data_IF_843505814709
#
_entry.id   IF_843505814709
#
_cell.length_a   1.000
_cell.length_b   1.000
_cell.length_c   1.000
_cell.angle_alpha   90.00
_cell.angle_beta   90.00
_cell.angle_gamma   90.00
#
_symmetry.space_group_name_H-M   'P 1'
#
loop_
_entity.id
_entity.type
_entity.pdbx_description
1 polymer ?
#
# COMPACT_ATOMS: atom_id res chain seq x y z
N UNK A 1 2.32 -28.31 -8.15
CA UNK A 1 3.13 -27.11 -7.85
C UNK A 1 1.97 -25.68 -7.98
N UNK A 2 1.70 -25.06 -6.84
CA UNK A 2 0.79 -24.09 -6.52
C UNK A 2 -0.36 -23.56 -7.64
N UNK A 3 -1.61 -24.08 -8.09
CA UNK A 3 -2.62 -23.35 -8.80
C UNK A 3 -2.82 -22.20 -9.04
N UNK A 4 -2.49 -21.47 -7.66
CA UNK A 4 -3.02 -19.98 -8.04
C UNK A 4 -1.64 -19.24 -6.52
N UNK A 5 -1.42 -18.05 -7.18
CA UNK A 5 -1.13 -17.22 -5.73
C UNK A 5 -1.57 -16.69 -4.72
N UNK A 6 -2.95 -17.33 -4.39
CA UNK A 6 -3.73 -17.79 -2.99
C UNK A 6 -3.03 -18.91 -2.63
N UNK A 7 -3.33 -19.53 -3.13
CA UNK A 7 -2.32 -21.18 -3.12
C UNK A 7 -0.94 -21.03 -1.64
N UNK A 8 0.05 -20.09 -3.06
CA UNK A 8 1.37 -20.41 -3.24
C UNK A 8 1.24 -19.05 -1.49
N UNK A 9 0.78 -17.84 -1.36
CA UNK A 9 1.34 -17.46 -0.37
C UNK A 9 -0.46 -17.54 0.71
N UNK A 10 0.14 -17.89 2.15
CA UNK A 10 -1.25 -17.83 3.33
C UNK A 10 -1.09 -16.66 3.95
N UNK A 11 0.76 -16.13 4.01
CA UNK A 11 0.84 -15.40 4.97
C UNK A 11 1.88 -14.11 3.72
N UNK A 12 1.64 -12.62 4.95
CA UNK A 12 2.78 -12.11 4.42
C UNK A 12 3.93 -12.23 4.44
N UNK A 13 4.24 -12.74 4.96
CA UNK A 13 5.54 -13.23 5.52
C UNK A 13 6.48 -14.16 4.14
N UNK A 14 5.49 -14.55 3.81
CA UNK A 14 6.19 -15.94 2.63
C UNK A 14 6.26 -14.88 1.62
N UNK A 15 5.05 -13.62 1.01
CA UNK A 15 5.61 -13.14 0.36
C UNK A 15 6.97 -12.29 0.15
N UNK A 16 6.95 -11.86 1.48
CA UNK A 16 8.62 -11.13 1.85
C UNK A 16 9.84 -12.32 1.84
N UNK A 17 9.67 -13.14 1.99
CA UNK A 17 10.73 -14.36 1.81
C UNK A 17 10.73 -14.48 0.23
N UNK A 18 9.89 -14.47 -0.47
CA UNK A 18 9.89 -14.54 -2.02
C UNK A 18 10.29 -13.43 -2.84
N UNK A 19 10.28 -12.11 -1.73
CA UNK A 19 10.66 -10.70 -2.68
C UNK A 19 12.24 -10.78 -2.25
N UNK A 20 12.77 -11.32 -1.11
CA UNK A 20 13.99 -11.67 -0.76
C UNK A 20 14.76 -12.15 -1.60
N UNK A 21 14.37 -13.68 -2.75
CA UNK A 21 14.58 -13.68 -3.45
C UNK A 21 14.89 -13.71 -4.76
N UNK A 22 13.71 -13.01 -5.34
CA UNK A 22 13.76 -12.45 -6.59
C UNK A 22 14.61 -10.56 -6.51
N UNK A 23 15.03 -10.10 -5.79
CA UNK A 23 15.18 -8.23 -5.35
C UNK A 23 16.47 -8.75 -5.42
N UNK A 24 17.48 -7.76 -6.55
CA UNK A 24 18.44 -7.45 -6.01
C UNK A 24 19.23 -6.94 -4.93
N UNK A 25 20.47 -6.74 -4.32
CA UNK A 25 20.41 -6.64 -3.12
C UNK A 25 20.28 -4.74 -2.61
N UNK A 26 20.42 -4.36 -3.55
CA UNK A 26 20.10 -2.60 -3.38
C UNK A 26 18.49 -2.38 -3.33
N UNK A 27 17.54 -2.80 -4.38
CA UNK A 27 16.06 -2.51 -4.18
C UNK A 27 15.74 -3.55 -2.95
N UNK A 28 16.02 -4.70 -2.69
CA UNK A 28 15.68 -5.02 -1.43
C UNK A 28 15.63 -4.31 0.20
N UNK A 29 17.30 -4.13 0.28
CA UNK A 29 17.89 -2.91 1.01
C UNK A 29 16.99 -2.13 1.66
N UNK A 30 16.67 -1.17 0.07
CA UNK A 30 15.41 0.50 -0.02
C UNK A 30 14.03 -0.47 0.74
N UNK A 31 13.71 -1.59 0.26
CA UNK A 31 12.44 -2.10 0.54
C UNK A 31 12.31 -2.18 1.82
N UNK A 32 13.53 -2.78 2.12
CA UNK A 32 13.26 -3.35 3.94
C UNK A 32 13.72 -2.73 5.24
N UNK A 33 14.80 -1.49 4.36
CA UNK A 33 15.78 -0.86 5.52
C UNK A 33 15.07 0.26 6.31
N UNK A 34 15.32 0.07 7.56
CA UNK A 34 14.49 1.50 8.58
C UNK A 34 15.72 2.24 8.80
N UNK A 35 15.69 3.51 9.37
CA UNK A 35 16.79 4.73 9.61
C UNK A 35 17.68 3.89 10.60
N UNK A 36 18.78 4.12 10.55
CA UNK A 36 19.59 4.15 11.32
C UNK A 36 19.94 2.50 11.85
N UNK A 37 19.88 2.28 13.05
CA UNK A 37 19.89 1.20 14.02
C UNK A 37 18.18 0.58 13.86
N UNK A 38 17.69 0.74 13.14
CA UNK A 38 15.98 0.36 12.34
C UNK A 38 15.26 0.18 13.80
N UNK A 39 15.72 1.05 15.00
CA UNK A 39 14.91 0.59 16.28
C UNK A 39 13.45 0.83 16.28
N UNK A 40 13.23 2.13 15.82
CA UNK A 40 11.97 2.32 15.35
C UNK A 40 10.95 1.35 15.07
N UNK A 41 11.26 0.68 13.49
CA UNK A 41 10.99 -0.44 12.53
C UNK A 41 10.73 -1.61 13.90
N UNK A 42 11.40 -2.13 14.26
CA UNK A 42 11.38 -3.15 15.19
C UNK A 42 10.48 -2.74 16.26
N UNK A 43 10.12 -1.74 16.55
CA UNK A 43 9.32 -1.11 17.92
C UNK A 43 7.69 -0.77 17.38
N UNK A 44 7.65 -0.29 15.83
CA UNK A 44 6.20 -0.59 14.86
C UNK A 44 5.89 -1.86 15.23
N UNK A 45 6.69 -2.84 14.79
CA UNK A 45 6.08 -4.57 14.71
C UNK A 45 5.93 -5.04 16.20
N UNK A 46 6.58 -4.62 17.32
CA UNK A 46 6.93 -5.13 18.62
C UNK A 46 5.35 -4.72 19.53
N UNK A 47 5.09 -3.21 18.80
CA UNK A 47 3.98 -2.48 19.44
C UNK A 47 2.75 -3.43 19.18
N UNK A 48 2.24 -3.98 17.89
CA UNK A 48 1.38 -4.71 17.24
C UNK A 48 1.26 -6.08 18.33
N UNK A 49 2.20 -6.39 18.59
CA UNK A 49 2.74 -8.06 19.27
C UNK A 49 2.08 -7.61 20.85
N UNK A 50 2.10 -6.64 20.99
CA UNK A 50 1.91 -6.26 22.35
C UNK A 50 0.52 -6.05 22.75
N UNK A 51 -0.14 -6.09 21.87
CA UNK A 51 -1.59 -6.00 21.81
C UNK A 51 -2.52 -7.41 21.92
N UNK A 52 -2.72 -7.42 23.31
CA UNK A 52 -4.06 -9.24 23.29
C UNK A 52 -5.36 -8.42 22.76
N UNK A 53 -5.76 -9.67 22.16
CA UNK A 53 -6.87 -9.57 22.25
C UNK A 53 -7.86 -10.57 23.21
N UNK A 54 -8.98 -9.91 23.37
CA UNK A 54 -10.12 -10.47 24.37
C UNK A 54 -11.24 -10.69 23.70
N UNK A 55 -11.07 -11.71 23.04
CA UNK A 55 -12.13 -12.38 21.97
C UNK A 55 -13.54 -12.28 23.10
N UNK A 56 -15.10 -12.22 22.36
CA UNK A 56 -16.07 -11.92 23.05
C UNK A 56 -16.75 -13.28 22.18
N UNK A 57 -17.08 -14.44 23.47
CA UNK A 57 -17.69 -15.61 22.58
C UNK A 57 -19.35 -15.74 22.58
N UNK A 58 -20.07 -16.35 22.21
CA UNK A 58 -21.08 -16.50 22.08
C UNK A 58 -21.88 -15.15 21.50
N UNK A 59 -21.28 -14.40 20.35
CA UNK A 59 -21.38 -13.63 19.68
C UNK A 59 -21.82 -14.38 18.10
N UNK A 60 -23.00 -13.67 17.55
CA UNK A 60 -23.05 -14.15 16.27
C UNK A 60 -22.31 -13.29 15.19
N UNK A 61 -21.35 -14.44 14.48
CA UNK A 61 -20.91 -13.87 13.80
C UNK A 61 -20.50 -14.30 12.34
N UNK A 62 -22.00 -14.99 11.86
CA UNK A 62 -22.59 -15.90 10.61
C UNK A 62 -22.13 -14.97 9.93
N UNK A 63 -22.07 -13.60 9.60
CA UNK A 63 -22.06 -12.43 8.79
C UNK A 63 -21.45 -11.83 9.01
N UNK A 64 -20.08 -11.21 8.60
CA UNK A 64 -19.24 -9.75 9.13
C UNK A 64 -19.28 -9.04 8.16
N UNK A 65 -19.73 -7.85 8.18
CA UNK A 65 -19.24 -6.82 7.53
C UNK A 65 -18.23 -6.24 7.45
N UNK A 66 -16.92 -6.16 6.76
CA UNK A 66 -15.75 -5.64 6.64
C UNK A 66 -15.85 -3.86 6.50
N UNK A 67 -16.90 -3.60 5.65
CA UNK A 67 -16.95 -2.36 4.85
C UNK A 67 -16.91 -1.36 5.86
N UNK A 68 -16.24 -0.21 5.46
CA UNK A 68 -15.38 0.97 5.91
C UNK A 68 -16.70 2.17 5.49
N UNK A 69 -15.98 3.42 5.79
CA UNK A 69 -16.43 4.52 5.55
C UNK A 69 -14.64 5.51 5.38
N UNK A 70 -13.96 6.12 4.30
CA UNK A 70 -12.90 6.90 4.46
C UNK A 70 -13.03 8.20 3.41
N UNK A 71 -13.01 9.51 3.98
CA UNK A 71 -13.28 10.66 3.37
C UNK A 71 -14.47 10.66 3.04
N UNK A 72 -15.66 10.13 3.49
CA UNK A 72 -17.29 10.10 2.55
C UNK A 72 -17.62 8.64 1.76
N UNK A 73 -16.09 7.89 1.56
CA UNK A 73 -16.68 7.28 0.50
C UNK A 73 -16.43 5.27 1.24
N UNK A 74 -17.26 5.01 0.49
CA UNK A 74 -17.08 3.31 1.29
C UNK A 74 -15.88 2.51 0.51
N UNK A 75 -15.57 2.03 1.06
CA UNK A 75 -14.33 0.91 1.28
C UNK A 75 -14.54 -0.87 1.44
N UNK A 76 -13.75 -1.84 0.54
CA UNK A 76 -14.34 -3.05 0.88
C UNK A 76 -14.02 -3.09 2.49
N UNK A 77 -12.62 -2.54 3.37
CA UNK A 77 -12.26 -3.19 4.40
C UNK A 77 -11.17 -1.99 5.07
N UNK A 78 -11.40 -1.60 6.28
CA UNK A 78 -10.69 -0.37 6.67
C UNK A 78 -9.04 -0.70 6.44
N UNK A 79 -8.11 -1.10 5.01
CA UNK A 79 -7.11 -1.42 4.80
C UNK A 79 -6.79 -0.60 3.26
N UNK A 80 -6.04 0.52 3.85
CA UNK A 80 -5.12 0.85 2.09
C UNK A 80 -3.65 0.38 1.47
N UNK A 81 -3.29 0.66 0.56
CA UNK A 81 -2.29 0.86 -0.29
C UNK A 81 -1.51 2.07 0.51
N UNK A 82 -0.47 2.03 1.49
CA UNK A 82 0.53 3.34 1.45
C UNK A 82 1.54 3.94 0.41
N UNK A 83 1.39 4.83 0.52
CA UNK A 83 2.44 5.37 -0.42
C UNK A 83 3.86 4.82 -0.42
N UNK A 84 4.69 4.35 -1.52
CA UNK A 84 5.90 3.57 -1.50
C UNK A 84 6.47 4.48 -2.77
N UNK A 85 7.29 5.45 -2.76
CA UNK A 85 8.53 5.97 -3.56
C UNK A 85 8.91 4.88 -4.41
N UNK A 86 9.22 5.28 -5.46
CA UNK A 86 10.10 4.41 -6.25
C UNK A 86 9.64 2.92 -6.53
N UNK A 87 8.41 2.43 -6.43
CA UNK A 87 7.75 1.58 -6.50
C UNK A 87 8.56 0.55 -7.67
N UNK A 88 8.50 1.11 -8.49
CA UNK A 88 8.70 0.37 -10.00
C UNK A 88 10.26 0.00 -9.81
N UNK A 89 11.02 -0.07 -8.90
CA UNK A 89 12.12 -0.88 -8.62
C UNK A 89 11.79 -1.79 -8.33
N UNK A 90 10.77 -2.66 -7.70
CA UNK A 90 10.20 -3.90 -7.60
C UNK A 90 9.40 -4.09 -8.15
N UNK A 91 8.77 -3.71 -8.94
CA UNK A 91 7.74 -4.38 -9.87
C UNK A 91 7.88 -3.23 -10.79
N UNK A 92 8.25 -3.73 -12.56
CA UNK A 92 8.12 -3.02 -13.42
C UNK A 92 6.61 -1.67 -13.89
N UNK A 93 5.60 -2.15 -13.19
CA UNK A 93 4.51 -1.76 -13.36
C UNK A 93 3.99 -0.17 -12.24
N UNK A 94 5.17 -0.49 -11.17
CA UNK A 94 5.17 1.25 -10.40
C UNK A 94 3.72 1.19 -9.69
N UNK A 95 3.58 2.04 -9.78
CA UNK A 95 2.42 2.90 -9.42
C UNK A 95 1.09 2.35 -9.82
N UNK A 96 1.33 1.78 -11.35
CA UNK A 96 0.17 1.42 -12.11
C UNK A 96 -0.58 0.32 -11.83
N UNK A 97 0.62 -0.76 -11.14
CA UNK A 97 0.48 -1.70 -10.82
C UNK A 97 -0.35 -2.33 -9.80
N UNK A 98 0.16 -1.25 -8.58
CA UNK A 98 -0.79 -1.40 -7.52
C UNK A 98 -1.71 -0.44 -7.51
N UNK A 99 -1.97 0.42 -8.34
CA UNK A 99 -3.37 0.80 -8.74
C UNK A 99 -4.43 0.04 -9.21
N UNK A 100 -4.33 -1.43 -9.91
CA UNK A 100 -4.86 -1.89 -10.64
C UNK A 100 -5.07 -3.19 -9.47
N UNK A 101 -4.15 -3.69 -8.59
CA UNK A 101 -4.94 -4.10 -7.67
C UNK A 101 -5.47 -3.98 -6.30
N UNK A 102 -5.57 -2.71 -6.23
CA UNK A 102 -5.85 -1.84 -5.38
C UNK A 102 -7.99 -1.39 -5.74
N UNK A 103 -8.10 -1.34 -7.82
CA UNK A 103 -9.02 -1.23 -7.58
C UNK A 103 -9.76 -2.65 -7.84
N UNK A 104 -9.33 -4.15 -8.47
CA UNK A 104 -9.92 -4.96 -8.27
C UNK A 104 -10.30 -6.23 -6.95
N UNK A 105 -9.21 -5.54 -5.89
CA UNK A 105 -9.80 -5.68 -4.71
C UNK A 105 -10.71 -5.20 -3.62
N UNK A 106 -10.99 -3.31 -3.96
CA UNK A 106 -11.62 -2.62 -3.75
C UNK A 106 -11.30 -1.83 -2.65
N UNK A 107 -10.02 -1.67 -2.79
CA UNK A 107 -9.49 -0.44 -1.22
C UNK A 107 -8.52 0.44 -1.81
N UNK A 108 -8.85 1.55 -0.89
CA UNK A 108 -7.81 2.87 -1.34
C UNK A 108 -6.35 2.38 -1.81
N UNK A 109 -5.73 3.41 -2.88
CA UNK A 109 -4.20 3.25 -2.80
C UNK A 109 -4.05 4.96 -2.82
N UNK A 110 -2.73 4.97 -2.07
CA UNK A 110 -2.38 6.20 -2.16
C UNK A 110 -0.81 6.35 -2.49
N UNK A 111 -1.02 6.97 -4.08
CA UNK A 111 0.55 7.22 -4.84
C UNK A 111 1.47 7.88 -3.93
N UNK A 112 2.42 7.89 -4.30
CA UNK A 112 3.68 9.01 -3.76
C UNK A 112 3.80 9.72 -4.85
N UNK A 113 4.34 11.04 -4.57
CA UNK A 113 4.76 11.65 -5.44
C UNK A 113 6.01 11.59 -6.28
N UNK A 114 6.80 10.45 -5.89
CA UNK A 114 7.90 10.33 -6.60
C UNK A 114 7.91 8.89 -6.54
N UNK A 115 7.05 8.03 -7.59
CA UNK A 115 6.53 7.34 -8.35
C UNK A 115 5.96 7.21 -9.76
N UNK A 116 7.07 6.00 -10.22
CA UNK A 116 6.33 6.02 -11.92
C UNK A 116 5.67 5.41 -12.51
N UNK A 117 4.44 5.30 -12.99
CA UNK A 117 4.82 6.27 -14.26
C UNK A 117 4.19 7.64 -13.73
N UNK A 118 4.17 8.54 -12.72
CA UNK A 118 3.74 9.31 -12.60
C UNK A 118 2.09 9.41 -12.24
N UNK A 119 1.61 10.52 -11.25
CA UNK A 119 0.20 10.38 -11.12
C UNK A 119 -0.71 10.69 -12.03
N UNK A 120 -1.00 10.90 -13.70
CA UNK A 120 -1.83 10.51 -14.38
C UNK A 120 -1.95 9.39 -14.98
N UNK A 121 -0.58 9.25 -15.60
CA UNK A 121 -0.70 7.45 -15.88
C UNK A 121 -0.63 6.41 -14.93
N UNK A 122 -1.05 7.00 -13.94
CA UNK A 122 -1.57 5.90 -12.60
C UNK A 122 -2.90 5.26 -12.61
N UNK A 123 -3.53 7.02 -12.33
CA UNK A 123 -4.86 7.36 -12.43
C UNK A 123 -5.78 6.65 -13.91
N UNK A 124 -4.80 6.95 -15.28
CA UNK A 124 -5.17 6.13 -15.85
C UNK A 124 -5.62 4.60 -16.53
N UNK A 125 -4.17 4.21 -15.49
CA UNK A 125 -4.11 2.38 -15.70
C UNK A 125 -5.62 1.68 -14.58
N UNK A 126 -5.97 2.44 -13.81
CA UNK A 126 -7.32 1.80 -13.53
C UNK A 126 -8.12 2.77 -12.13
N UNK A 127 -9.65 2.31 -12.63
CA UNK A 127 -10.58 3.30 -12.02
C UNK A 127 -10.49 2.82 -10.72
N UNK A 128 -10.54 3.55 -9.37
CA UNK A 128 -10.00 3.23 -8.09
C UNK A 128 -10.00 4.29 -6.65
N UNK A 129 -10.34 4.35 -5.63
CA UNK A 129 -10.53 5.17 -4.61
C UNK A 129 -8.66 5.70 -4.41
N UNK A 130 -8.41 6.62 -5.11
CA UNK A 130 -7.43 7.51 -5.51
C UNK A 130 -7.16 8.76 -4.01
N UNK A 131 -5.80 8.65 -3.56
CA UNK A 131 -5.00 9.84 -2.75
C UNK A 131 -3.67 10.10 -3.38
N UNK A 132 -3.68 11.06 -3.31
CA UNK A 132 -2.43 11.61 -3.58
C UNK A 132 -1.31 12.02 -2.08
N UNK A 133 -0.11 11.29 -2.37
CA UNK A 133 1.02 12.02 -0.77
C UNK A 133 2.02 13.04 -1.85
N UNK A 134 2.20 14.31 -1.23
CA UNK A 134 2.84 15.16 -2.11
C UNK A 134 3.88 15.47 -1.38
N UNK A 135 4.99 15.15 -1.58
CA UNK A 135 5.99 16.23 -1.38
C UNK A 135 5.97 17.33 -1.27
N UNK A 136 6.56 18.56 -1.22
CA UNK A 136 6.74 20.00 -1.28
C UNK A 136 7.65 20.57 -1.72
N UNK A 137 8.37 20.36 -3.11
CA UNK A 137 9.76 20.91 -3.47
C UNK A 137 9.65 21.92 -4.35
N UNK A 138 8.32 22.63 -4.89
CA UNK A 138 8.21 24.21 -5.06
C UNK A 138 7.87 25.27 -4.14
N UNK A 139 6.88 26.52 -4.98
CA UNK A 139 6.58 27.08 -4.23
C UNK A 139 5.08 26.73 -4.29
N UNK A 140 4.44 28.20 -4.04
CA UNK A 140 2.92 27.62 -3.77
C UNK A 140 2.04 26.99 -5.19
N UNK A 141 2.40 28.46 -6.05
CA UNK A 141 2.40 27.90 -7.28
C UNK A 141 2.61 26.10 -8.28
N UNK A 142 4.13 26.01 -7.27
CA UNK A 142 4.04 24.63 -7.91
C UNK A 142 3.34 23.55 -7.10
N UNK A 143 2.73 23.68 -5.66
CA UNK A 143 1.83 23.23 -5.20
C UNK A 143 0.23 23.08 -5.65
N UNK A 144 0.06 24.46 -6.06
CA UNK A 144 -1.30 24.66 -6.68
C UNK A 144 -1.70 23.77 -8.20
N UNK A 145 -0.70 23.58 -8.77
CA UNK A 145 -0.50 22.70 -9.70
C UNK A 145 -0.43 21.71 -9.69
N UNK A 146 0.55 21.08 -8.34
CA UNK A 146 0.00 19.46 -8.31
C UNK A 146 -0.93 18.94 -7.76
N UNK A 147 -2.05 19.88 -6.48
CA UNK A 147 -3.25 20.03 -6.18
C UNK A 147 -4.21 19.51 -7.09
N UNK A 148 -4.40 20.61 -8.06
CA UNK A 148 -4.85 20.72 -9.29
C UNK A 148 -4.93 19.05 -10.26
N UNK A 149 -3.46 18.74 -10.39
CA UNK A 149 -3.29 17.69 -11.21
C UNK A 149 -4.36 16.35 -10.63
N UNK A 150 -4.14 16.63 -9.32
CA UNK A 150 -4.28 15.09 -8.78
C UNK A 150 -5.58 15.14 -8.66
N UNK A 151 -6.58 16.33 -8.45
CA UNK A 151 -8.23 16.38 -8.30
C UNK A 151 -8.61 15.92 -9.86
N UNK A 152 -8.72 16.70 -10.72
CA UNK A 152 -8.67 15.89 -12.11
C UNK A 152 -8.13 14.77 -12.49
#
# INVERSE_FOLDING_TARGET
>A
MPESMEEKFQTLQEIVKAARQNLAPGPWDYLVGGAETETTLKRNRQALDSIAFRPRVLRDVSKIDCTASLLGRRIRTPVMLAPIGSIESFDAGGGAAAAKASAEFGVPHMLSSVCNPGLEATAAAADNFRIFQLYVRGDDAWVDDHVKRARD
#
